data_IF_123388832360
#
_entry.id   IF_123388832360
#
_cell.length_a   1.000
_cell.length_b   1.000
_cell.length_c   1.000
_cell.angle_alpha   90.00
_cell.angle_beta   90.00
_cell.angle_gamma   90.00
#
_symmetry.space_group_name_H-M   'P 1'
#
loop_
_entity.id
_entity.type
_entity.pdbx_description
1 polymer ?
#
# COMPACT_ATOMS: atom_id res chain seq x y z
N UNK A 1 -34.31 7.08 -50.60
CA UNK A 1 -34.35 5.74 -49.66
C UNK A 1 -33.21 5.87 -49.10
N UNK A 2 -32.85 6.85 -47.81
CA UNK A 2 -31.33 7.10 -47.28
C UNK A 2 -31.79 5.76 -46.52
N UNK A 3 -30.37 5.37 -46.30
CA UNK A 3 -29.39 4.25 -45.79
C UNK A 3 -29.53 5.26 -44.52
N UNK A 4 -30.08 5.42 -43.28
CA UNK A 4 -29.06 5.61 -41.81
C UNK A 4 -28.09 4.65 -41.09
N UNK A 5 -27.11 5.07 -41.66
CA UNK A 5 -26.28 4.11 -40.72
C UNK A 5 -25.97 4.04 -39.23
N UNK A 6 -26.82 3.23 -38.59
CA UNK A 6 -26.49 3.06 -37.24
C UNK A 6 -25.47 3.54 -36.69
N UNK A 7 -24.45 4.01 -36.03
CA UNK A 7 -23.30 4.03 -35.26
C UNK A 7 -23.44 3.41 -34.32
N UNK A 8 -23.12 2.34 -33.95
CA UNK A 8 -22.82 1.79 -32.63
C UNK A 8 -21.67 2.70 -31.48
N UNK A 9 -22.41 2.89 -30.64
CA UNK A 9 -21.92 3.97 -29.53
C UNK A 9 -21.20 2.71 -28.73
N UNK A 10 -19.72 2.49 -28.77
CA UNK A 10 -18.63 1.92 -28.13
C UNK A 10 -19.33 2.17 -26.84
N UNK A 11 -19.86 1.57 -26.03
CA UNK A 11 -20.19 2.31 -24.63
C UNK A 11 -18.72 2.35 -24.15
N UNK A 12 -18.43 3.23 -23.54
CA UNK A 12 -17.05 3.58 -22.53
C UNK A 12 -16.59 2.68 -21.47
N UNK A 13 -15.61 2.13 -21.27
CA UNK A 13 -15.33 1.04 -20.68
C UNK A 13 -15.54 1.68 -19.30
N UNK A 14 -16.11 2.64 -19.28
CA UNK A 14 -16.65 3.68 -17.52
C UNK A 14 -17.95 3.04 -17.60
N UNK A 15 -19.03 2.84 -18.68
CA UNK A 15 -20.07 2.28 -18.47
C UNK A 15 -20.42 1.06 -17.02
N UNK A 16 -19.20 0.20 -17.67
CA UNK A 16 -19.34 -1.23 -16.16
C UNK A 16 -19.32 -0.31 -14.86
N UNK A 17 -18.38 0.94 -14.70
CA UNK A 17 -18.09 1.10 -13.52
C UNK A 17 -19.59 1.88 -12.91
N UNK A 18 -20.10 2.13 -13.68
CA UNK A 18 -21.42 3.27 -13.03
C UNK A 18 -22.12 2.83 -12.03
N UNK A 19 -22.44 1.47 -12.01
CA UNK A 19 -22.98 0.11 -10.86
C UNK A 19 -22.38 0.38 -9.36
N UNK A 20 -20.65 0.24 -9.89
CA UNK A 20 -19.65 -0.25 -8.51
C UNK A 20 -19.88 0.99 -7.56
N UNK A 21 -20.18 0.66 -6.58
CA UNK A 21 -19.68 1.70 -5.32
C UNK A 21 -17.86 1.66 -5.34
N UNK A 22 -17.69 2.67 -5.94
CA UNK A 22 -15.90 2.85 -6.15
C UNK A 22 -15.81 2.89 -4.69
N UNK A 23 -14.67 2.56 -4.23
CA UNK A 23 -14.38 2.15 -2.67
C UNK A 23 -13.00 3.80 -2.30
N UNK A 24 -12.22 3.36 -3.35
CA UNK A 24 -10.81 4.30 -3.26
C UNK A 24 -10.04 3.95 -4.72
N UNK A 25 -9.40 5.18 -4.63
CA UNK A 25 -8.32 5.31 -5.97
C UNK A 25 -7.24 5.23 -4.95
N UNK A 26 -6.02 4.63 -6.02
CA UNK A 26 -4.63 4.25 -4.77
C UNK A 26 -3.37 4.47 -5.96
N UNK A 27 -2.53 4.90 -5.80
CA UNK A 27 -1.16 4.63 -6.52
C UNK A 27 -0.97 3.16 -6.14
N UNK A 28 -0.78 2.60 -8.03
CA UNK A 28 -0.93 0.87 -8.03
C UNK A 28 0.43 0.95 -7.15
N UNK A 29 1.94 1.24 -7.39
CA UNK A 29 2.94 1.17 -7.04
C UNK A 29 3.03 1.30 -5.52
N UNK A 30 2.37 2.12 -4.88
CA UNK A 30 2.57 1.79 -3.39
C UNK A 30 1.44 0.38 -2.88
N UNK A 31 0.59 -0.12 -3.37
CA UNK A 31 -0.14 -1.03 -3.19
C UNK A 31 0.73 -2.60 -3.40
N UNK A 32 1.18 -1.79 -4.73
CA UNK A 32 2.57 -3.07 -4.92
C UNK A 32 3.35 -3.51 -4.25
N UNK A 33 4.39 -2.37 -3.55
CA UNK A 33 4.83 -2.63 -2.81
C UNK A 33 4.81 -3.37 -1.32
N UNK A 34 3.37 -2.82 -0.84
CA UNK A 34 2.49 -3.24 0.60
C UNK A 34 2.29 -5.07 0.14
N UNK A 35 1.79 -5.19 -1.08
CA UNK A 35 2.02 -6.74 -1.53
C UNK A 35 3.07 -7.49 -0.93
N UNK A 36 4.36 -6.54 -1.47
CA UNK A 36 5.87 -7.66 -1.02
C UNK A 36 5.87 -8.38 0.55
N UNK A 37 4.97 -7.36 1.81
CA UNK A 37 5.43 -7.13 2.97
C UNK A 37 4.23 -8.68 3.75
N UNK A 38 3.39 -9.00 2.43
CA UNK A 38 2.17 -9.95 3.30
C UNK A 38 2.87 -11.24 3.71
N UNK A 39 2.54 -12.09 4.58
CA UNK A 39 2.21 -13.07 4.98
C UNK A 39 2.16 -14.33 3.69
N UNK A 40 2.95 -15.17 3.40
CA UNK A 40 3.34 -16.63 2.77
C UNK A 40 2.45 -17.25 3.79
N UNK A 41 2.69 -17.31 4.86
CA UNK A 41 1.91 -18.45 6.11
C UNK A 41 0.41 -18.93 5.29
N UNK A 42 -0.31 -19.35 5.18
CA UNK A 42 -1.36 -20.27 5.46
C UNK A 42 -2.25 -19.70 6.16
N UNK A 43 -1.32 -20.26 7.41
CA UNK A 43 -2.09 -20.25 8.98
C UNK A 43 -2.40 -19.26 9.38
N UNK A 44 -2.03 -17.45 8.68
CA UNK A 44 -1.71 -16.07 9.19
C UNK A 44 -3.01 -15.52 7.49
N UNK A 45 -3.96 -16.44 7.54
CA UNK A 45 -4.76 -15.89 6.49
C UNK A 45 -4.71 -14.50 6.35
N UNK A 46 -5.68 -13.76 7.47
CA UNK A 46 -5.30 -11.86 7.69
C UNK A 46 -4.36 -11.21 7.49
N UNK A 47 -2.82 -12.32 7.54
CA UNK A 47 -1.80 -11.10 7.19
C UNK A 47 -1.58 -11.61 5.75
N UNK A 48 -2.30 -12.40 5.15
CA UNK A 48 -1.74 -12.48 3.64
C UNK A 48 -2.60 -11.38 2.35
N UNK A 49 -2.91 -10.51 3.18
CA UNK A 49 -3.69 -9.56 2.59
C UNK A 49 -3.11 -7.68 2.78
N UNK A 50 -3.32 -6.74 2.53
CA UNK A 50 -2.77 -5.56 2.31
C UNK A 50 -4.14 -4.93 3.00
N UNK A 51 -4.23 -4.60 3.91
CA UNK A 51 -5.02 -4.18 4.96
C UNK A 51 -5.23 -1.98 4.91
N UNK A 52 -5.97 -1.94 4.34
CA UNK A 52 -6.82 -0.37 4.34
C UNK A 52 -7.75 0.02 5.58
N UNK A 53 -7.41 0.81 6.20
CA UNK A 53 -8.13 1.27 7.62
C UNK A 53 -8.43 2.35 7.63
N UNK A 54 -9.87 2.66 7.76
CA UNK A 54 -9.96 4.30 7.66
C UNK A 54 -9.77 4.85 8.94
N UNK A 55 -9.43 6.04 9.47
CA UNK A 55 -9.83 6.60 10.97
C UNK A 55 -9.18 8.06 10.64
N UNK A 56 -10.05 9.09 10.93
CA UNK A 56 -10.03 10.62 10.78
C UNK A 56 -9.80 11.03 10.05
N UNK A 57 -10.42 10.87 8.72
CA UNK A 57 -9.97 11.26 7.46
C UNK A 57 -8.58 11.28 7.01
N UNK A 58 -7.95 10.05 7.48
CA UNK A 58 -6.87 9.17 7.16
C UNK A 58 -7.19 8.06 6.41
N UNK A 59 -6.20 7.28 5.25
CA UNK A 59 -6.17 6.09 5.05
C UNK A 59 -4.73 5.26 5.39
N UNK A 60 -4.74 4.47 6.47
CA UNK A 60 -3.81 4.07 6.55
C UNK A 60 -3.47 2.48 5.69
N UNK A 61 -2.78 2.34 4.90
CA UNK A 61 -2.24 1.19 4.41
C UNK A 61 -1.57 0.54 4.55
N UNK A 62 -1.58 -0.63 5.09
CA UNK A 62 -0.42 -1.55 5.61
C UNK A 62 -0.27 -3.16 5.62
N UNK A 63 0.69 -3.67 5.48
CA UNK A 63 0.70 -5.14 5.43
C UNK A 63 2.04 -5.88 5.95
N UNK A 64 1.61 -6.64 6.81
CA UNK A 64 2.71 -7.25 7.95
C UNK A 64 3.00 -9.12 7.72
N UNK A 65 3.52 -9.42 7.81
CA UNK A 65 4.25 -11.03 7.92
C UNK A 65 4.02 -11.68 9.28
N UNK A 66 4.12 -10.96 10.37
CA UNK A 66 4.15 -10.50 11.46
C UNK A 66 5.94 -10.80 12.29
N UNK A 67 6.95 -10.68 11.66
CA UNK A 67 7.92 -9.80 11.41
C UNK A 67 8.13 -8.92 11.75
N UNK A 68 7.74 -8.11 10.82
CA UNK A 68 7.99 -6.87 10.23
C UNK A 68 6.31 -6.28 9.58
N UNK A 69 6.36 -4.74 9.47
CA UNK A 69 5.40 -3.98 9.09
C UNK A 69 5.71 -3.30 8.33
N UNK A 70 5.18 -3.24 6.78
CA UNK A 70 4.92 -1.96 5.68
C UNK A 70 3.90 -1.40 6.73
N UNK A 71 4.15 -0.02 6.07
CA UNK A 71 2.71 0.93 6.11
C UNK A 71 2.82 2.25 5.58
N UNK A 72 1.75 2.72 5.29
CA UNK A 72 2.17 4.32 4.54
C UNK A 72 0.68 4.98 5.32
N UNK A 73 0.82 6.44 5.13
CA UNK A 73 -0.66 7.49 5.54
C UNK A 73 -0.73 8.21 4.23
N UNK A 74 -2.09 8.02 4.19
CA UNK A 74 -2.62 9.57 3.61
C UNK A 74 -3.84 10.20 3.90
N UNK A 75 -4.28 11.44 3.13
CA UNK A 75 -5.49 11.58 3.38
C UNK A 75 -6.62 11.08 2.07
N UNK A 76 -7.80 10.95 3.26
CA UNK A 76 -9.06 10.03 2.57
C UNK A 76 -9.61 10.85 1.63
N UNK A 77 -9.82 12.34 1.67
CA UNK A 77 -10.37 13.24 0.79
C UNK A 77 -9.51 13.28 -0.54
N UNK A 78 -8.31 13.39 -0.95
CA UNK A 78 -7.89 13.92 -1.41
C UNK A 78 -8.01 12.95 -3.22
N UNK A 79 -8.22 12.05 -2.92
CA UNK A 79 -8.32 11.17 -4.44
C UNK A 79 -9.37 11.27 -5.31
N UNK A 80 -10.54 11.81 -5.04
CA UNK A 80 -11.76 11.66 -5.31
C UNK A 80 -12.53 10.96 -5.18
N UNK A 81 -12.36 10.42 -3.93
CA UNK A 81 -13.47 8.86 -3.74
C UNK A 81 -12.70 8.99 -1.88
N UNK A 82 -13.72 8.70 -0.92
CA UNK A 82 -13.83 8.18 0.28
C UNK A 82 -13.97 6.75 0.69
N UNK A 83 -13.15 6.25 1.11
CA UNK A 83 -13.26 5.56 1.57
C UNK A 83 -13.98 5.07 2.76
N UNK A 84 -15.05 4.08 3.32
CA UNK A 84 -15.98 4.41 4.08
C UNK A 84 -15.84 3.40 5.06
N UNK A 85 -15.04 1.87 4.44
CA UNK A 85 -14.76 0.84 5.60
C UNK A 85 -13.38 0.40 5.54
N UNK A 86 -13.17 -0.13 6.42
CA UNK A 86 -11.73 -0.79 6.52
C UNK A 86 -11.75 -2.09 5.56
N UNK A 87 -11.30 -2.64 4.52
CA UNK A 87 -10.79 -3.61 3.93
C UNK A 87 -9.58 -4.17 3.43
N UNK A 88 -9.67 -5.42 3.41
CA UNK A 88 -8.34 -6.17 3.64
C UNK A 88 -8.01 -7.08 1.96
N UNK A 89 -7.12 -6.79 1.39
CA UNK A 89 -7.38 -7.08 -0.01
C UNK A 89 -6.13 -8.30 -0.22
N UNK A 90 -6.54 -9.27 -1.00
CA UNK A 90 -5.40 -10.58 -0.89
C UNK A 90 -4.04 -10.06 -1.59
N UNK A 91 -2.79 -10.08 -0.78
CA UNK A 91 -1.49 -9.44 -1.38
C UNK A 91 -1.46 -9.93 -2.89
N UNK A 92 -1.66 -11.29 -3.45
CA UNK A 92 -1.52 -11.62 -4.70
C UNK A 92 -1.96 -10.72 -5.70
N UNK A 93 -3.29 -10.18 -5.22
CA UNK A 93 -3.85 -9.35 -6.30
C UNK A 93 -2.25 -8.23 -6.66
N UNK A 94 -1.47 -7.81 -5.73
CA UNK A 94 -0.80 -7.16 -6.44
C UNK A 94 0.44 -7.57 -7.04
N UNK A 95 0.81 -8.72 -7.04
CA UNK A 95 2.16 -9.39 -7.25
C UNK A 95 2.14 -9.50 -8.87
N UNK A 96 0.87 -9.41 -9.62
CA UNK A 96 0.89 -9.37 -10.91
C UNK A 96 1.38 -7.94 -11.44
N UNK A 97 2.79 -8.25 -12.22
CA UNK A 97 3.34 -6.75 -12.87
C UNK A 97 2.41 -5.95 -14.04
N UNK A 98 1.17 -5.32 -13.38
CA UNK A 98 0.69 -4.10 -14.27
C UNK A 98 1.56 -3.65 -15.07
N UNK A 99 1.72 -3.80 -16.16
CA UNK A 99 3.33 -2.82 -16.75
C UNK A 99 2.40 -1.53 -17.23
N UNK A 100 2.98 -0.44 -16.76
CA UNK A 100 2.23 1.13 -17.58
C UNK A 100 0.93 1.48 -16.07
N UNK A 101 0.26 0.96 -15.25
CA UNK A 101 -0.70 0.97 -14.41
C UNK A 101 0.02 2.07 -13.51
N UNK A 102 -0.25 3.33 -13.27
CA UNK A 102 0.10 4.24 -12.20
C UNK A 102 -1.20 4.45 -11.33
N UNK A 103 -2.51 4.20 -11.12
CA UNK A 103 -3.26 3.54 -10.48
C UNK A 103 -4.63 3.08 -10.46
N UNK A 104 -4.87 2.51 -9.25
CA UNK A 104 -5.68 1.56 -8.96
C UNK A 104 -7.17 1.81 -8.75
N UNK A 105 -8.29 1.75 -9.08
CA UNK A 105 -9.44 1.67 -8.21
C UNK A 105 -9.97 0.11 -7.51
N UNK A 106 -10.29 0.55 -6.58
CA UNK A 106 -10.57 -0.29 -6.22
C UNK A 106 -12.57 -0.43 -5.46
N UNK A 107 -13.18 -1.53 -5.97
CA UNK A 107 -14.60 -1.73 -5.56
C UNK A 107 -14.25 -2.85 -4.40
N UNK A 108 -15.54 -3.12 -4.04
CA UNK A 108 -15.97 -4.25 -3.20
C UNK A 108 -15.11 -5.37 -3.16
N UNK A 109 -15.21 -6.06 -4.73
CA UNK A 109 -14.59 -7.52 -5.24
C UNK A 109 -13.59 -7.00 -6.25
N UNK A 110 -13.99 -6.07 -7.20
CA UNK A 110 -12.73 -5.49 -7.96
C UNK A 110 -11.66 -4.63 -7.96
N UNK A 111 -10.78 -4.75 -8.46
CA UNK A 111 -9.47 -3.90 -8.98
C UNK A 111 -9.66 -3.59 -10.30
N UNK A 112 -9.41 -2.43 -10.57
CA UNK A 112 -9.10 -1.80 -11.93
C UNK A 112 -7.86 -1.08 -12.32
N UNK A 113 -6.89 -1.45 -13.14
CA UNK A 113 -5.84 -0.75 -13.10
C UNK A 113 -5.67 -0.41 -14.25
N UNK A 114 -5.47 0.90 -14.14
CA UNK A 114 -5.44 2.49 -14.84
C UNK A 114 -4.30 2.77 -15.11
N UNK A 115 -3.51 3.43 -16.27
CA UNK A 115 -2.87 4.48 -16.56
C UNK A 115 -3.44 6.28 -17.22
N UNK A 116 -3.04 7.01 -16.04
CA UNK A 116 -3.72 7.98 -16.50
C UNK A 116 -5.73 7.76 -16.11
N UNK A 117 -6.34 7.89 -17.24
CA UNK A 117 -7.19 7.60 -17.83
C UNK A 117 -8.06 6.22 -18.18
N UNK A 118 -7.09 5.29 -18.78
CA UNK A 118 -7.38 4.96 -19.58
C UNK A 118 -7.31 3.33 -18.80
N UNK A 119 -7.82 2.68 -19.18
CA UNK A 119 -8.00 1.11 -18.36
C UNK A 119 -7.16 -0.02 -19.39
N UNK A 120 -6.55 -0.55 -18.43
CA UNK A 120 -5.37 -1.62 -18.46
C UNK A 120 -5.55 -3.14 -18.48
N UNK A 121 -6.16 -3.31 -17.01
CA UNK A 121 -6.97 -4.26 -16.97
C UNK A 121 -8.13 -4.72 -15.51
N UNK A 122 -8.56 -5.13 -15.12
CA UNK A 122 -8.81 -5.73 -13.78
C UNK A 122 -9.01 -7.13 -13.02
N UNK A 123 -8.98 -7.65 -12.13
CA UNK A 123 -8.81 -8.39 -11.36
C UNK A 123 -10.02 -8.33 -9.77
N UNK A 124 -10.79 -9.53 -10.17
CA UNK A 124 -11.87 -10.12 -9.18
C UNK A 124 -11.20 -10.40 -7.64
N UNK A 125 -11.29 -10.04 -6.57
CA UNK A 125 -11.01 -10.43 -5.64
C UNK A 125 -11.84 -10.45 -4.78
N UNK A 126 -11.83 -11.55 -3.68
CA UNK A 126 -12.63 -11.62 -2.53
C UNK A 126 -11.72 -11.23 -1.44
N UNK A 127 -12.58 -9.91 -0.39
CA UNK A 127 -11.89 -9.65 0.82
C UNK A 127 -11.28 -10.79 1.58
N UNK A 128 -10.51 -10.31 2.15
CA UNK A 128 -10.15 -11.36 3.40
C UNK A 128 -11.14 -10.66 5.00
N UNK A 129 -11.92 -11.66 5.17
CA UNK A 129 -13.08 -11.24 6.46
C UNK A 129 -11.95 -11.53 7.79
N UNK A 130 -12.27 -10.92 8.74
CA UNK A 130 -11.78 -10.75 9.99
C UNK A 130 -11.33 -9.40 10.45
N UNK A 131 -10.77 -9.57 11.83
CA UNK A 131 -10.27 -8.45 12.12
C UNK A 131 -8.58 -8.43 11.88
N UNK A 132 -8.16 -7.15 11.22
CA UNK A 132 -6.60 -7.31 11.14
C UNK A 132 -6.40 -6.57 12.20
N UNK A 133 -4.76 -7.02 12.81
CA UNK A 133 -4.08 -6.66 13.76
C UNK A 133 -4.01 -4.75 13.74
N UNK A 134 -4.24 -4.25 15.26
CA UNK A 134 -4.21 -2.78 15.45
C UNK A 134 -2.72 -2.30 14.67
N UNK A 135 -2.43 -2.02 14.00
CA UNK A 135 -0.95 -1.77 13.52
C UNK A 135 -0.54 -0.39 14.43
N UNK A 136 -1.58 0.60 15.13
CA UNK A 136 -0.79 1.95 15.41
C UNK A 136 -0.31 1.37 16.85
N UNK A 137 -0.75 0.16 17.60
CA UNK A 137 -0.24 -0.26 18.83
C UNK A 137 1.46 -0.77 18.58
N UNK A 138 1.31 -1.08 17.33
CA UNK A 138 3.13 -1.30 16.95
C UNK A 138 3.86 0.24 16.83
N UNK A 139 3.52 0.79 16.78
CA UNK A 139 4.13 2.30 16.22
C UNK A 139 4.66 2.85 17.74
N UNK A 140 5.58 3.25 18.12
CA UNK A 140 6.12 3.75 19.00
C UNK A 140 5.76 5.29 19.02
N UNK A 141 5.49 6.18 20.08
CA UNK A 141 5.10 7.53 19.85
C UNK A 141 6.12 8.28 19.96
N UNK A 142 6.87 8.03 20.52
CA UNK A 142 8.09 9.12 20.29
C UNK A 142 9.65 7.74 20.29
N UNK A 143 10.90 8.53 19.18
CA UNK A 143 12.19 7.97 19.45
C UNK A 143 12.27 9.17 20.56
N UNK A 144 13.45 8.35 21.25
CA UNK A 144 14.59 9.05 21.56
C UNK A 144 15.95 9.05 20.58
N UNK A 145 15.68 7.93 19.56
CA UNK A 145 17.05 7.75 18.76
C UNK A 145 18.69 7.53 19.37
N UNK A 146 18.60 7.18 20.84
CA UNK A 146 19.53 7.29 21.69
C UNK A 146 20.15 5.60 21.35
N UNK A 147 21.14 5.62 19.85
CA UNK A 147 22.35 4.37 19.94
C UNK A 147 23.26 4.47 20.16
N UNK A 148 23.15 4.10 21.50
CA UNK A 148 24.58 3.77 22.19
C UNK A 148 24.51 2.64 22.39
N UNK A 149 24.19 1.62 22.06
CA UNK A 149 23.97 0.08 21.88
C UNK A 149 24.16 -0.51 20.19
N UNK A 150 24.79 -1.64 20.20
CA UNK A 150 24.41 -2.73 19.42
C UNK A 150 23.38 -2.80 18.93
N UNK A 151 22.81 -2.39 17.40
CA UNK A 151 21.22 -3.23 16.81
C UNK A 151 21.88 -4.00 16.08
N UNK A 152 20.75 -5.56 16.17
CA UNK A 152 21.09 -5.94 14.75
C UNK A 152 19.91 -6.44 14.29
N UNK A 153 19.56 -6.63 13.16
CA UNK A 153 18.48 -6.81 12.20
C UNK A 153 19.36 -7.81 11.16
N UNK A 154 17.83 -8.60 10.80
CA UNK A 154 17.91 -9.36 9.66
C UNK A 154 17.78 -8.66 7.92
N UNK A 155 19.16 -8.97 7.47
CA UNK A 155 19.27 -8.45 6.28
C UNK A 155 18.49 -8.57 5.44
N UNK A 156 17.56 -9.77 5.11
CA UNK A 156 17.13 -10.15 4.31
C UNK A 156 15.57 -8.98 4.67
N UNK A 157 14.99 -9.20 5.49
CA UNK A 157 14.25 -7.73 5.64
C UNK A 157 14.32 -6.45 5.51
N UNK A 158 15.71 -5.53 5.90
CA UNK A 158 16.31 -4.40 5.19
C UNK A 158 16.52 -4.82 4.15
N UNK A 159 17.09 -5.69 3.56
CA UNK A 159 17.54 -5.59 2.00
C UNK A 159 15.93 -5.23 0.95
N UNK A 160 14.92 -5.79 0.97
CA UNK A 160 13.51 -6.48 0.53
C UNK A 160 13.46 -4.77 1.19
N UNK A 161 13.26 -3.96 1.31
CA UNK A 161 13.14 -2.58 2.49
C UNK A 161 13.34 -1.60 1.36
N UNK A 162 14.73 -1.71 1.45
CA UNK A 162 16.10 -1.09 0.51
C UNK A 162 15.88 -1.05 -1.13
N UNK A 163 15.53 -2.78 -1.49
CA UNK A 163 15.18 -2.86 -2.99
C UNK A 163 13.60 -2.04 -3.36
N UNK A 164 13.01 -1.87 -2.70
CA UNK A 164 11.74 -0.98 -2.89
C UNK A 164 11.83 0.26 -2.88
N UNK A 165 12.55 1.20 -1.97
CA UNK A 165 12.61 2.25 -1.99
C UNK A 165 13.97 2.98 -2.82
N UNK A 166 14.62 1.80 -3.61
CA UNK A 166 15.78 2.41 -4.88
C UNK A 166 14.60 2.59 -5.95
N UNK A 167 13.74 2.35 -5.96
CA UNK A 167 12.60 2.33 -7.02
C UNK A 167 11.45 3.52 -7.24
N UNK A 168 11.82 3.38 -5.77
CA UNK A 168 10.50 4.65 -5.17
C UNK A 168 10.61 5.98 -4.77
N UNK A 169 12.31 6.68 -4.30
CA UNK A 169 13.25 7.50 -3.85
C UNK A 169 14.09 7.98 -4.81
N UNK A 170 13.97 9.02 -5.20
CA UNK A 170 15.21 9.60 -6.02
C UNK A 170 16.33 9.68 -5.04
N UNK A 171 16.90 10.00 -3.54
CA UNK A 171 17.56 10.56 -2.58
C UNK A 171 18.37 8.56 -2.56
N UNK A 172 17.55 7.75 -2.95
CA UNK A 172 17.88 6.80 -2.48
C UNK A 172 17.93 6.72 -0.64
N UNK A 173 17.42 7.33 -0.02
CA UNK A 173 17.64 7.59 1.67
C UNK A 173 17.15 6.49 2.13
N UNK A 174 17.40 6.16 3.10
CA UNK A 174 16.57 5.48 4.27
C UNK A 174 17.13 6.45 5.68
N UNK A 175 16.05 6.56 6.52
CA UNK A 175 16.78 6.89 7.94
C UNK A 175 16.05 5.67 9.43
N UNK A 176 16.88 5.26 9.88
CA UNK A 176 16.32 4.51 11.12
C UNK A 176 15.96 5.56 12.21
N UNK A 177 15.05 5.34 12.95
CA UNK A 177 14.08 5.63 14.22
C UNK A 177 14.50 4.52 15.13
N UNK A 178 14.60 4.64 16.04
CA UNK A 178 14.80 3.58 17.52
C UNK A 178 14.99 4.04 19.02
N UNK A 179 14.27 3.42 19.73
CA UNK A 179 14.67 3.69 21.38
C UNK A 179 15.50 2.85 21.70
N UNK A 180 15.85 1.70 21.86
CA UNK A 180 15.84 0.34 22.67
C UNK A 180 16.51 -0.78 21.94
N UNK A 181 16.99 -1.81 22.01
CA UNK A 181 17.31 -3.38 21.36
C UNK A 181 15.70 -3.86 21.46
N UNK A 182 14.93 -3.78 22.81
CA UNK A 182 13.58 -4.30 22.76
C UNK A 182 12.42 -4.06 22.14
N UNK A 183 12.50 -2.84 21.62
CA UNK A 183 11.24 -2.07 20.98
C UNK A 183 11.95 -2.35 19.30
N UNK A 184 10.63 -1.99 18.41
CA UNK A 184 10.52 -1.89 17.47
C UNK A 184 11.36 -0.68 16.51
N UNK A 185 12.19 -0.73 15.67
CA UNK A 185 12.62 0.53 14.56
C UNK A 185 11.71 0.55 13.54
N UNK A 186 11.42 2.10 13.47
CA UNK A 186 10.84 2.56 12.09
C UNK A 186 11.91 3.08 11.02
N UNK A 187 12.42 2.50 9.56
CA UNK A 187 12.85 2.84 8.81
C UNK A 187 11.90 3.85 8.11
N UNK A 188 12.31 4.91 7.74
CA UNK A 188 11.71 5.71 6.60
C UNK A 188 12.51 6.12 5.55
N UNK A 189 11.50 6.31 4.85
CA UNK A 189 12.12 6.46 3.20
C UNK A 189 10.63 7.30 2.46
N UNK A 190 11.29 8.62 1.53
CA UNK A 190 10.08 9.11 0.69
C UNK A 190 10.12 8.43 -0.22
N UNK A 191 9.28 8.48 -1.09
CA UNK A 191 8.22 8.22 -2.47
C UNK A 191 7.91 9.67 -2.99
N UNK A 192 9.01 9.51 -4.13
CA UNK A 192 9.34 10.81 -4.79
C UNK A 192 9.30 10.68 -6.24
N UNK A 193 9.03 9.21 -6.55
CA UNK A 193 9.81 8.40 -8.24
C UNK A 193 8.58 8.06 -8.68
N UNK A 194 7.87 8.38 -9.97
CA UNK A 194 6.37 7.99 -10.88
C UNK A 194 5.39 8.01 -9.81
N UNK A 195 5.44 9.03 -8.93
CA UNK A 195 4.23 9.33 -7.90
C UNK A 195 3.21 9.97 -8.97
N UNK A 196 2.28 9.66 -9.58
CA UNK A 196 1.01 9.95 -10.28
C UNK A 196 0.06 11.45 -9.82
N UNK A 197 0.09 11.08 -8.91
CA UNK A 197 -0.48 12.44 -7.74
C UNK A 197 0.03 13.49 -6.96
N UNK A 198 1.42 13.74 -7.35
CA UNK A 198 2.93 14.65 -7.29
C UNK A 198 2.31 15.93 -7.53
N UNK A 199 1.21 16.09 -8.44
CA UNK A 199 0.14 17.57 -7.99
C UNK A 199 -0.97 17.80 -7.38
N UNK A 200 -0.99 16.80 -6.84
CA UNK A 200 -2.06 17.04 -5.20
C UNK A 200 -0.96 17.49 -4.22
N UNK A 201 -1.65 18.77 -3.77
CA UNK A 201 -1.41 19.39 -2.43
C UNK A 201 -1.10 18.68 -1.41
N UNK A 202 -0.45 18.17 -0.97
CA UNK A 202 -0.48 17.57 0.56
C UNK A 202 0.17 16.08 0.51
N UNK A 203 0.01 15.61 -1.05
CA UNK A 203 0.16 13.90 -1.30
C UNK A 203 2.07 13.52 -1.40
N UNK A 204 2.13 13.48 -0.32
CA UNK A 204 3.98 12.92 -0.29
C UNK A 204 3.90 12.03 0.90
N UNK A 205 3.43 10.91 0.66
CA UNK A 205 3.34 9.70 1.52
C UNK A 205 4.97 9.39 2.06
N UNK A 206 5.17 9.19 3.46
CA UNK A 206 6.90 8.60 3.50
C UNK A 206 5.98 7.45 4.07
N UNK A 207 6.71 6.15 3.15
CA UNK A 207 7.19 4.86 3.95
C UNK A 207 7.52 4.38 4.76
N UNK A 208 6.99 3.87 5.51
CA UNK A 208 7.29 3.21 6.55
C UNK A 208 7.09 1.59 7.07
N UNK A 209 8.50 1.54 7.47
CA UNK A 209 8.86 -0.02 7.71
C UNK A 209 9.28 0.06 9.38
N UNK A 210 8.54 -0.53 9.84
CA UNK A 210 8.81 -1.38 11.33
C UNK A 210 9.64 -2.49 11.10
N UNK A 211 10.53 -2.98 11.52
CA UNK A 211 11.43 -3.88 12.07
C UNK A 211 11.98 -4.25 13.48
N UNK A 212 11.72 -5.43 14.12
CA UNK A 212 11.96 -5.58 15.21
C UNK A 212 13.69 -6.17 15.10
N UNK A 213 14.31 -5.37 16.13
CA UNK A 213 15.87 -5.49 16.08
C UNK A 213 16.14 -7.41 17.16
N UNK A 214 17.05 -7.85 16.28
CA UNK A 214 17.69 -9.65 16.48
C UNK A 214 18.19 -9.22 17.81
N UNK A 215 17.66 -9.95 19.17
CA UNK A 215 18.00 -10.01 20.58
C UNK A 215 19.46 -11.03 20.12
N UNK A 216 20.47 -10.45 20.57
CA UNK A 216 21.83 -11.50 20.52
C UNK A 216 21.34 -12.35 21.92
N UNK A 217 21.23 -13.65 21.91
CA UNK A 217 21.41 -14.95 22.83
C UNK A 217 23.04 -14.80 23.31
N UNK A 218 23.02 -14.31 24.87
CA UNK A 218 24.45 -14.56 24.91
C UNK A 218 24.90 -15.98 25.31
#
# INVERSE_FOLDING_TARGET
MSTTTTVNQVSSPYAIYENETKIATIPYELLRVAGQFVSKDYAKQLLMGVHLKVENEEITVGSTDGHRLFYFKFPNNQLGFKLNKNITIPGTVFKSQIKQATKVLITDNLITFMNEEIFLNSIHYQQIEGTYPNIEQLIPDKFTNNFEKEFSFNCDYIGQFCNQVKKLSSNKAITFNGNKPTAPFIITAKWDIKNPFESLEGFNPILNYLIMPILKRD
#
